data_IF_276424291116
#
_entry.id   IF_276424291116
#
_cell.length_a   1.000
_cell.length_b   1.000
_cell.length_c   1.000
_cell.angle_alpha   90.00
_cell.angle_beta   90.00
_cell.angle_gamma   90.00
#
_symmetry.space_group_name_H-M   'P 1'
#
loop_
_entity.id
_entity.type
_entity.pdbx_description
1 polymer ?
#
# COMPACT_ATOMS: atom_id res chain seq x y z
N UNK A 1 23.49 37.72 -7.54
CA UNK A 1 22.60 38.13 -6.51
C UNK A 1 21.69 36.43 -6.54
N UNK A 2 22.41 35.53 -5.71
CA UNK A 2 22.08 34.13 -5.82
C UNK A 2 20.40 33.98 -5.13
N UNK A 3 19.85 33.26 -6.17
CA UNK A 3 18.45 33.12 -5.68
C UNK A 3 18.25 31.86 -5.25
N UNK A 4 18.63 31.58 -3.25
CA UNK A 4 18.21 30.61 -2.50
C UNK A 4 17.10 30.27 -2.31
N UNK A 5 16.93 29.81 -3.64
CA UNK A 5 15.80 28.26 -3.57
C UNK A 5 16.17 27.26 -2.84
N UNK A 6 16.51 27.10 -2.24
CA UNK A 6 16.58 25.60 -1.65
C UNK A 6 15.16 24.94 -1.75
N UNK A 7 14.80 24.22 -2.59
CA UNK A 7 13.92 23.21 -3.00
C UNK A 7 13.50 22.47 -1.60
N UNK A 8 12.41 22.60 -1.48
CA UNK A 8 11.70 21.87 -0.45
C UNK A 8 11.93 20.41 -0.30
N UNK A 9 12.37 19.98 -1.46
CA UNK A 9 12.53 18.61 -1.80
C UNK A 9 13.60 17.95 -1.29
N UNK A 10 14.55 18.79 -1.49
CA UNK A 10 16.39 18.46 -0.59
C UNK A 10 15.80 18.73 0.59
N UNK A 11 15.79 19.36 1.40
CA UNK A 11 15.89 19.41 2.96
C UNK A 11 14.63 18.09 3.16
N UNK A 12 13.89 17.47 2.46
CA UNK A 12 12.79 16.41 3.41
C UNK A 12 13.43 15.34 3.21
N UNK A 13 14.60 14.96 2.36
CA UNK A 13 14.97 13.77 1.47
C UNK A 13 16.54 13.33 2.69
N UNK A 14 16.75 14.13 3.21
CA UNK A 14 18.19 13.78 4.00
C UNK A 14 18.06 13.20 5.08
N UNK A 15 16.71 12.99 5.76
CA UNK A 15 16.58 12.32 7.07
C UNK A 15 15.55 10.96 6.95
N UNK A 16 14.93 10.88 5.68
CA UNK A 16 13.78 9.17 5.64
C UNK A 16 14.83 8.52 4.97
N UNK A 17 14.32 7.32 4.94
CA UNK A 17 14.68 6.26 4.09
C UNK A 17 14.87 6.58 2.72
N UNK A 18 15.62 6.26 2.55
CA UNK A 18 16.21 7.11 0.79
C UNK A 18 15.30 6.57 -0.46
N UNK A 19 14.92 4.87 -0.33
CA UNK A 19 14.85 4.37 -1.62
C UNK A 19 13.35 4.49 -2.05
N UNK A 20 12.31 5.07 -0.99
CA UNK A 20 11.26 4.76 -2.16
C UNK A 20 11.18 6.21 -2.54
N UNK A 21 11.88 7.36 -2.07
CA UNK A 21 11.76 8.71 -2.77
C UNK A 21 12.36 8.45 -4.91
N UNK A 22 12.81 7.79 -4.57
CA UNK A 22 14.10 7.93 -6.01
C UNK A 22 12.96 7.01 -7.29
N UNK A 23 12.27 6.21 -6.74
CA UNK A 23 11.46 5.73 -7.91
C UNK A 23 10.45 6.87 -8.40
N UNK A 24 9.85 7.50 -7.39
CA UNK A 24 8.58 8.60 -7.44
C UNK A 24 8.91 9.64 -8.04
N UNK A 25 10.51 10.05 -7.80
CA UNK A 25 11.24 11.41 -8.23
C UNK A 25 11.01 10.90 -9.92
N UNK A 26 12.33 10.00 -10.62
CA UNK A 26 12.51 9.33 -11.80
C UNK A 26 11.33 9.30 -12.63
N UNK A 27 10.07 8.66 -12.31
CA UNK A 27 8.90 8.10 -12.95
C UNK A 27 8.38 9.43 -13.36
N UNK A 28 7.87 10.65 -12.52
CA UNK A 28 6.77 11.10 -12.64
C UNK A 28 7.38 12.68 -12.73
N UNK A 29 8.10 13.09 -11.74
CA UNK A 29 8.82 14.79 -11.27
C UNK A 29 9.34 15.29 -12.48
N UNK A 30 10.20 14.89 -13.11
CA UNK A 30 11.50 15.61 -13.95
C UNK A 30 10.58 16.20 -15.28
N UNK A 31 9.63 15.63 -15.83
CA UNK A 31 9.01 16.19 -16.99
C UNK A 31 8.14 17.28 -16.71
N UNK A 32 7.55 17.30 -15.34
CA UNK A 32 6.38 17.97 -15.24
C UNK A 32 6.78 18.66 -14.31
N UNK A 33 7.90 18.92 -13.83
CA UNK A 33 8.37 20.21 -13.24
C UNK A 33 8.82 21.50 -14.10
N UNK A 34 9.14 20.90 -15.57
CA UNK A 34 10.29 21.81 -16.43
C UNK A 34 8.65 22.48 -17.16
N UNK A 35 7.36 21.56 -17.89
CA UNK A 35 5.73 22.09 -17.90
C UNK A 35 5.30 22.83 -17.14
N UNK A 36 5.65 23.13 -15.28
CA UNK A 36 4.80 23.82 -14.48
C UNK A 36 5.67 25.23 -14.83
N UNK A 37 7.61 25.30 -14.49
CA UNK A 37 8.11 26.48 -14.94
C UNK A 37 7.78 27.29 -16.44
N UNK A 38 7.49 26.41 -17.40
CA UNK A 38 7.28 26.74 -18.25
C UNK A 38 5.46 27.64 -18.50
N UNK A 39 4.76 26.99 -17.52
CA UNK A 39 2.98 27.04 -17.72
C UNK A 39 3.74 28.77 -16.62
N UNK A 40 4.16 28.96 -15.61
CA UNK A 40 4.48 30.01 -14.44
C UNK A 40 4.77 31.11 -15.46
N UNK A 41 6.05 30.97 -16.62
CA UNK A 41 6.48 32.06 -17.17
C UNK A 41 5.44 32.94 -18.13
N UNK A 42 4.45 32.04 -18.92
CA UNK A 42 3.47 32.40 -19.58
C UNK A 42 2.17 33.01 -18.82
N UNK A 43 2.16 32.73 -17.79
CA UNK A 43 0.94 33.61 -17.07
C UNK A 43 1.25 34.13 -15.69
N UNK A 44 0.70 35.54 -15.81
CA UNK A 44 1.05 36.53 -14.96
C UNK A 44 0.52 36.45 -13.70
N UNK A 45 -1.10 36.05 -13.56
CA UNK A 45 -1.91 35.63 -12.79
C UNK A 45 -2.22 34.61 -12.08
N UNK A 46 -1.59 33.55 -12.86
CA UNK A 46 -2.43 32.11 -12.34
C UNK A 46 -0.78 31.57 -12.25
N UNK A 47 -0.37 30.76 -11.24
CA UNK A 47 0.76 29.93 -11.39
C UNK A 47 0.23 28.61 -10.84
N UNK A 48 0.86 27.42 -10.84
CA UNK A 48 0.92 25.60 -10.92
C UNK A 48 2.49 25.78 -10.30
N UNK A 49 2.10 24.64 -9.18
CA UNK A 49 3.55 23.95 -7.91
C UNK A 49 2.76 22.37 -8.19
N UNK A 50 4.39 21.88 -8.19
CA UNK A 50 4.31 20.73 -7.70
C UNK A 50 4.99 20.38 -6.18
N UNK A 51 4.14 19.52 -5.54
CA UNK A 51 4.79 18.95 -4.47
C UNK A 51 4.78 17.65 -4.24
N UNK A 52 5.89 16.98 -3.54
CA UNK A 52 5.90 15.67 -3.02
C UNK A 52 5.90 15.43 -1.48
N UNK A 53 4.71 15.15 -1.11
CA UNK A 53 4.90 15.03 0.79
C UNK A 53 4.92 13.42 0.92
N UNK A 54 6.16 13.45 1.93
CA UNK A 54 6.54 11.60 2.26
C UNK A 54 5.55 11.60 3.53
N UNK A 55 5.14 10.21 3.14
CA UNK A 55 4.17 9.79 4.40
C UNK A 55 4.65 8.45 4.87
N UNK A 56 4.89 8.43 5.78
CA UNK A 56 5.60 6.99 7.03
C UNK A 56 4.42 6.56 7.94
N UNK A 57 3.78 5.50 7.60
CA UNK A 57 2.87 5.07 8.76
C UNK A 57 2.93 4.00 9.42
N UNK A 58 3.50 3.98 10.71
CA UNK A 58 3.46 2.46 11.36
C UNK A 58 2.50 1.50 11.75
N UNK A 59 2.42 0.14 10.71
CA UNK A 59 1.93 -0.68 10.79
C UNK A 59 1.65 -1.68 11.80
N UNK A 60 0.95 -1.50 13.15
CA UNK A 60 0.59 -2.07 14.26
C UNK A 60 -0.13 -1.54 15.04
N UNK A 61 -1.20 -2.04 15.83
CA UNK A 61 -2.00 -1.78 17.11
C UNK A 61 -0.99 -1.35 18.17
N UNK A 62 -1.31 -0.24 18.63
CA UNK A 62 -0.60 0.38 19.68
C UNK A 62 -0.59 -0.72 20.65
N UNK A 63 -1.92 -0.65 21.20
CA UNK A 63 -1.97 -2.07 22.59
C UNK A 63 -1.49 -3.55 21.56
N UNK A 64 -0.55 -4.23 22.14
CA UNK A 64 0.29 -5.25 21.94
C UNK A 64 -1.07 -6.87 21.98
N UNK A 65 -1.58 -6.91 22.68
CA UNK A 65 -2.95 -8.13 22.65
C UNK A 65 -3.73 -7.75 21.10
N UNK A 66 -3.76 -6.71 20.62
CA UNK A 66 -4.31 -6.30 19.43
C UNK A 66 -3.80 -6.86 18.47
N UNK A 67 -2.19 -7.20 18.17
CA UNK A 67 -1.52 -7.86 17.10
C UNK A 67 -1.46 -9.49 17.43
N UNK A 68 -2.51 -10.08 17.64
CA UNK A 68 -3.36 -11.49 17.45
C UNK A 68 -4.05 -11.57 16.67
N UNK A 69 -3.93 -12.74 15.63
CA UNK A 69 -4.75 -12.95 14.59
C UNK A 69 -5.16 -14.60 14.83
N UNK A 70 -6.29 -15.30 14.62
CA UNK A 70 -6.46 -16.28 14.84
C UNK A 70 -6.96 -16.85 13.37
N UNK A 71 -6.88 -17.90 12.75
CA UNK A 71 -7.63 -18.55 11.37
C UNK A 71 -7.67 -20.01 12.05
N UNK A 72 -8.89 -20.82 11.48
CA UNK A 72 -9.10 -21.78 11.10
C UNK A 72 -9.09 -22.57 10.00
N UNK A 73 -9.02 -23.60 9.72
CA UNK A 73 -8.61 -24.30 8.17
C UNK A 73 -9.50 -25.80 8.23
N UNK A 74 -9.88 -26.27 7.67
CA UNK A 74 -10.92 -27.17 7.43
C UNK A 74 -10.79 -28.17 6.33
N UNK A 75 -10.19 -28.97 6.11
CA UNK A 75 -9.95 -29.81 4.87
C UNK A 75 -11.26 -30.55 4.83
N UNK A 76 -11.72 -31.16 3.89
CA UNK A 76 -12.88 -32.58 3.56
C UNK A 76 -12.21 -33.03 2.68
N UNK A 77 -12.78 -34.24 3.27
CA UNK A 77 -12.49 -35.85 2.42
C UNK A 77 -12.57 -35.37 1.14
N UNK A 78 -13.35 -34.33 0.22
CA UNK A 78 -13.58 -34.48 -0.91
C UNK A 78 -12.75 -33.42 -1.62
N UNK A 79 -11.49 -32.80 -1.02
CA UNK A 79 -10.71 -32.30 -1.15
C UNK A 79 -10.95 -30.50 -0.97
N UNK A 80 -12.02 -30.33 -0.70
CA UNK A 80 -12.29 -28.86 -0.65
C UNK A 80 -12.24 -28.03 0.45
N UNK A 81 -11.47 -27.12 1.08
CA UNK A 81 -10.98 -26.18 1.86
C UNK A 81 -11.27 -24.95 2.36
N UNK A 82 -11.96 -25.43 3.40
CA UNK A 82 -12.96 -23.95 3.80
C UNK A 82 -11.82 -23.24 4.79
N UNK A 83 -11.74 -21.86 4.83
CA UNK A 83 -11.10 -21.16 5.99
C UNK A 83 -11.92 -20.10 6.63
N UNK A 84 -12.01 -20.02 7.60
CA UNK A 84 -11.91 -19.14 8.50
C UNK A 84 -11.28 -18.40 9.14
N UNK A 85 -11.24 -16.80 9.39
CA UNK A 85 -10.42 -15.78 10.01
C UNK A 85 -10.98 -14.61 10.76
N UNK A 86 -10.49 -14.35 11.64
CA UNK A 86 -10.83 -13.34 12.39
C UNK A 86 -11.14 -11.85 11.79
N UNK A 87 -10.63 -11.38 10.70
CA UNK A 87 -10.62 -10.23 9.92
C UNK A 87 -12.54 -10.11 9.29
N UNK A 88 -12.66 -9.02 8.79
CA UNK A 88 -13.89 -8.58 8.85
C UNK A 88 -13.68 -8.09 6.95
N UNK A 89 -14.65 -8.74 5.97
CA UNK A 89 -14.66 -7.79 4.67
C UNK A 89 -15.59 -6.98 4.54
N UNK A 90 -14.92 -5.09 4.08
CA UNK A 90 -15.48 -4.22 4.42
C UNK A 90 -15.31 -3.64 3.06
N UNK A 91 -14.66 -4.12 1.95
CA UNK A 91 -14.56 -3.84 0.55
C UNK A 91 -12.95 -3.42 0.08
N UNK A 92 -11.99 -3.69 1.18
CA UNK A 92 -10.42 -3.86 1.25
C UNK A 92 -10.36 -4.93 0.36
N UNK A 93 -10.87 -6.01 0.43
CA UNK A 93 -10.78 -6.96 -0.45
C UNK A 93 -9.61 -8.16 0.24
N UNK A 94 -9.74 -8.09 1.71
CA UNK A 94 -9.11 -9.30 2.34
C UNK A 94 -9.57 -10.59 1.72
N UNK A 95 -10.95 -10.85 2.03
CA UNK A 95 -11.45 -12.29 1.75
C UNK A 95 -10.31 -13.30 0.56
N UNK A 96 -10.09 -12.17 -0.92
CA UNK A 96 -9.59 -12.38 -1.76
C UNK A 96 -8.16 -12.78 -1.18
N UNK A 97 -7.23 -11.83 -1.02
CA UNK A 97 -6.12 -12.19 -0.57
C UNK A 97 -5.88 -13.72 0.21
N UNK A 98 -7.03 -13.91 1.37
CA UNK A 98 -6.86 -14.91 1.85
C UNK A 98 -7.18 -16.16 0.79
N UNK A 99 -8.01 -16.03 0.06
CA UNK A 99 -8.23 -17.23 -0.75
C UNK A 99 -7.19 -17.62 -1.57
N UNK A 100 -6.40 -16.05 -2.37
CA UNK A 100 -4.63 -16.32 -2.82
C UNK A 100 -3.91 -17.35 -2.18
N UNK A 101 -3.77 -17.10 -0.71
CA UNK A 101 -2.49 -17.34 -0.11
C UNK A 101 -3.22 -18.91 0.11
N UNK A 102 -4.30 -19.29 0.67
CA UNK A 102 -4.82 -20.57 0.61
C UNK A 102 -3.97 -21.42 -0.65
N UNK A 103 -4.64 -20.28 -1.78
CA UNK A 103 -4.42 -21.62 -2.98
C UNK A 103 -2.98 -21.52 -3.19
N UNK A 104 -2.24 -20.81 -3.02
CA UNK A 104 -0.52 -20.83 -3.04
C UNK A 104 -0.03 -21.78 -2.20
N UNK A 105 -0.38 -21.43 -0.76
CA UNK A 105 0.08 -22.56 0.30
C UNK A 105 -0.62 -24.31 0.02
N UNK A 106 -1.58 -24.45 -0.50
CA UNK A 106 -1.98 -26.08 -0.43
C UNK A 106 -2.10 -26.34 -1.92
N UNK A 107 -1.90 -25.53 -3.19
CA UNK A 107 -2.10 -26.14 -4.42
C UNK A 107 -0.65 -26.91 -4.86
N UNK A 108 0.46 -26.83 -3.99
CA UNK A 108 1.07 -28.21 -4.32
C UNK A 108 0.80 -29.35 -4.63
N UNK A 109 -0.68 -29.76 -3.55
CA UNK A 109 -0.86 -31.21 -3.55
C UNK A 109 -2.57 -31.22 -3.71
N UNK A 110 -3.01 -30.27 -3.67
CA UNK A 110 -4.66 -31.17 -4.17
C UNK A 110 -5.14 -29.81 -5.16
N UNK A 111 -6.16 -30.39 -5.60
CA UNK A 111 -6.90 -29.63 -6.91
C UNK A 111 -7.59 -28.56 -6.41
N UNK A 112 -7.77 -27.43 -5.69
CA UNK A 112 -8.44 -27.08 -4.64
C UNK A 112 -9.29 -26.42 -4.87
N UNK A 113 -10.35 -26.19 -5.05
CA UNK A 113 -11.65 -25.21 -4.52
C UNK A 113 -11.62 -24.95 -3.07
N UNK A 114 -11.20 -23.28 -3.33
CA UNK A 114 -11.19 -22.49 -1.86
C UNK A 114 -12.13 -21.97 -1.61
N UNK A 115 -12.72 -22.00 -0.41
CA UNK A 115 -14.43 -21.16 0.22
C UNK A 115 -13.82 -20.54 1.26
N UNK A 116 -13.53 -19.37 1.40
CA UNK A 116 -13.30 -18.19 2.72
C UNK A 116 -14.50 -18.01 3.03
N UNK A 117 -14.95 -18.23 4.36
CA UNK A 117 -16.07 -17.45 5.32
C UNK A 117 -15.55 -16.64 6.22
N UNK A 118 -16.42 -15.73 6.65
CA UNK A 118 -16.35 -15.04 7.96
C UNK A 118 -17.05 -15.61 9.50
N UNK A 119 -15.79 -15.58 10.30
CA UNK A 119 -16.33 -15.82 11.65
C UNK A 119 -17.93 -15.55 11.82
N UNK A 120 -18.74 -16.24 12.17
CA UNK A 120 -19.94 -15.33 13.23
C UNK A 120 -19.93 -15.71 14.32
N UNK A 121 -19.12 -14.97 15.36
CA UNK A 121 -19.56 -14.94 16.80
C UNK A 121 -20.69 -14.77 16.98
N UNK A 122 -21.40 -15.16 17.51
CA UNK A 122 -22.71 -15.10 18.18
C UNK A 122 -22.43 -15.27 19.71
#
# INVERSE_FOLDING_TARGET
MADSKQDIFHITASNLSTVHYISCGMNSSYPVREQVDLFNSHNRWKKRAIAMVPTKFGIYFTTKLMNQAGALVHVYTDGTVLVTHEGVEMGQGIVNNYCTLAVVCFAERIDLSAHVSLLNTT
#
